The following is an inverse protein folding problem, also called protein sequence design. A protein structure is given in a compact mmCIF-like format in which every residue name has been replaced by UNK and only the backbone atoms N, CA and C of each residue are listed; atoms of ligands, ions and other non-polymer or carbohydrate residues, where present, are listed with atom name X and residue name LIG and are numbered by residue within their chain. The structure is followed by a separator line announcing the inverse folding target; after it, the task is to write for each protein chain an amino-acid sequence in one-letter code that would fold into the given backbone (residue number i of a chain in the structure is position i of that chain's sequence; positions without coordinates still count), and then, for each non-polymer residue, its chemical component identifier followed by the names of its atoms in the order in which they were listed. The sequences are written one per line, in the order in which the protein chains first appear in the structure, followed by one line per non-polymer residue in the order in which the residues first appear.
data_IF_139204426328
#
_entry.id   IF_139204426328
#
_cell.length_a   1.000
_cell.length_b   1.000
_cell.length_c   1.000
_cell.angle_alpha   90.00
_cell.angle_beta   90.00
_cell.angle_gamma   90.00
#
_symmetry.space_group_name_H-M   'P 1'
#
loop_
_entity.id
_entity.type
_entity.pdbx_description
1 polymer ?
#
# COMPACT_ATOMS: atom_id res chain seq x y z
N UNK A 1 -6.53 9.98 6.01
CA UNK A 1 -6.73 8.43 5.67
C UNK A 1 -6.70 7.78 6.44
N UNK A 2 -7.21 6.95 7.04
CA UNK A 2 -7.36 5.52 7.87
C UNK A 2 -7.06 4.23 7.14
N UNK A 3 -5.65 3.58 7.88
CA UNK A 3 -5.04 1.89 7.10
C UNK A 3 -5.83 1.16 8.55
N UNK A 4 -6.41 0.46 7.62
CA UNK A 4 -7.20 -0.51 8.37
C UNK A 4 -5.99 -2.31 8.51
N UNK A 5 -5.61 -2.25 7.33
CA UNK A 5 -4.39 -3.24 7.90
C UNK A 5 -3.21 -2.82 6.31
N UNK A 6 -2.16 -3.75 7.22
CA UNK A 6 -0.96 -4.08 6.21
C UNK A 6 -0.48 -5.30 6.16
N UNK A 7 -0.44 -6.07 5.78
CA UNK A 7 0.16 -7.23 5.22
C UNK A 7 1.10 -7.39 4.42
N UNK A 8 2.46 -8.09 4.76
CA UNK A 8 3.59 -8.97 3.96
C UNK A 8 2.94 -10.47 3.33
N UNK A 9 2.83 -9.91 1.95
CA UNK A 9 1.59 -10.86 1.58
C UNK A 9 3.22 -12.42 0.81
N UNK A 10 4.48 -11.62 0.62
CA UNK A 10 5.59 -12.28 0.22
C UNK A 10 6.78 -11.67 0.10
N UNK A 11 7.75 -12.19 0.60
CA UNK A 11 9.00 -11.75 0.35
C UNK A 11 9.90 -12.80 -0.74
N UNK A 12 10.50 -12.06 -1.96
CA UNK A 12 11.36 -12.81 -2.35
C UNK A 12 12.58 -11.68 -3.31
N UNK A 13 13.50 -12.95 -2.71
CA UNK A 13 14.85 -11.92 -3.48
C UNK A 13 15.19 -12.58 -4.82
N UNK A 14 15.54 -11.01 -5.85
CA UNK A 14 15.55 -11.15 -7.11
C UNK A 14 16.98 -10.34 -7.32
N UNK A 15 17.18 -11.12 -8.83
CA UNK A 15 18.46 -9.85 -8.97
C UNK A 15 18.53 -7.91 -8.98
N UNK A 16 17.56 -7.94 -8.92
CA UNK A 16 17.29 -6.34 -8.61
C UNK A 16 17.57 -6.15 -6.61
N UNK A 17 17.26 -7.28 -5.92
CA UNK A 17 16.86 -7.11 -4.02
C UNK A 17 16.01 -7.64 -3.67
N UNK A 18 15.38 -7.53 -2.58
CA UNK A 18 14.80 -7.82 -1.61
C UNK A 18 13.32 -7.61 -2.02
N UNK A 19 12.79 -8.18 -2.65
CA UNK A 19 10.95 -7.56 -3.24
C UNK A 19 9.93 -8.14 -1.62
N UNK A 20 9.61 -7.16 -1.25
CA UNK A 20 8.52 -6.85 -0.06
C UNK A 20 7.28 -6.82 -1.09
N UNK A 21 6.20 -7.87 -0.86
CA UNK A 21 5.30 -7.26 -1.85
C UNK A 21 4.12 -6.74 -0.54
N UNK A 22 3.61 -5.85 -0.35
CA UNK A 22 2.43 -5.85 0.61
C UNK A 22 0.70 -5.10 0.27
N UNK A 23 0.47 -6.08 1.32
CA UNK A 23 -1.20 -6.06 0.39
C UNK A 23 -1.56 -4.63 2.09
N UNK A 24 -2.51 -3.06 1.41
CA UNK A 24 -2.53 -2.01 2.09
C UNK A 24 -3.88 -1.75 1.70
N UNK A 25 -4.79 -2.31 3.24
CA UNK A 25 -5.94 -2.04 2.80
C UNK A 25 -6.41 -0.90 3.58
N UNK A 26 -7.07 0.15 3.02
CA UNK A 26 -7.29 1.65 3.37
C UNK A 26 -8.56 1.95 3.48
N UNK A 27 -9.20 3.22 4.43
CA UNK A 27 -10.22 3.95 4.36
C UNK A 27 -9.94 5.31 3.91
N UNK A 28 -10.20 5.94 2.44
CA UNK A 28 -9.59 7.65 2.94
C UNK A 28 -11.74 8.60 3.11
N UNK A 29 -11.31 9.64 3.68
CA UNK A 29 -12.87 10.07 3.79
C UNK A 29 -13.43 10.49 2.81
N UNK A 30 -12.72 10.14 1.82
CA UNK A 30 -13.44 11.08 0.14
C UNK A 30 -14.26 9.74 -0.66
N UNK A 31 -13.82 8.46 -0.11
CA UNK A 31 -14.85 7.41 -0.52
C UNK A 31 -15.74 6.65 0.42
N UNK A 32 -16.68 5.72 -0.68
CA UNK A 32 -17.49 5.37 -0.09
C UNK A 32 -17.46 3.86 0.86
N UNK A 33 -16.46 2.96 -0.13
CA UNK A 33 -15.49 1.86 0.47
C UNK A 33 -14.29 2.04 0.65
N UNK A 34 -13.81 0.57 1.33
CA UNK A 34 -12.30 0.57 1.45
C UNK A 34 -11.95 -0.34 0.35
N UNK A 35 -10.47 0.34 0.56
CA UNK A 35 -9.46 -0.23 -0.99
C UNK A 35 -8.59 -0.82 -0.25
N UNK A 36 -7.94 -2.45 -1.16
CA UNK A 36 -6.93 -2.71 -0.97
C UNK A 36 -6.16 -2.70 -1.77
N UNK A 37 -4.85 -2.07 -1.63
CA UNK A 37 -3.32 -1.63 -3.25
C UNK A 37 -2.87 -2.91 -2.75
N UNK A 38 -1.77 -3.22 -3.72
CA UNK A 38 -0.73 -4.30 -3.73
C UNK A 38 0.71 -3.32 -3.89
N UNK A 39 1.16 -3.31 -2.74
CA UNK A 39 2.23 -2.20 -3.10
C UNK A 39 3.74 -3.67 -2.88
N UNK A 40 4.38 -2.68 -3.93
CA UNK A 40 5.85 -3.43 -4.02
C UNK A 40 6.95 -2.45 -3.26
N UNK A 41 7.71 -3.01 -2.19
CA UNK A 41 9.12 -2.26 -1.66
C UNK A 41 10.31 -3.32 -2.09
N UNK A 42 10.88 -2.81 -2.78
CA UNK A 42 12.02 -3.31 -3.31
C UNK A 42 13.25 -2.76 -2.58
N UNK A 43 14.05 -3.67 -2.06
CA UNK A 43 15.30 -3.03 -0.31
C UNK A 43 16.72 -3.98 -1.13
N UNK A 44 17.78 -3.49 -0.43
CA UNK A 44 18.57 -4.34 -0.82
C UNK A 44 18.79 -5.68 0.22
N UNK A 45 18.04 -5.23 1.25
CA UNK A 45 18.17 -6.26 2.35
C UNK A 45 16.58 -7.26 2.62
N UNK A 46 16.60 -8.11 2.75
CA UNK A 46 15.81 -8.53 3.89
C UNK A 46 14.85 -8.07 5.09
N UNK A 47 13.61 -7.05 5.17
CA UNK A 47 12.94 -6.40 6.28
C UNK A 47 12.48 -7.83 7.12
N UNK A 48 12.96 -7.98 8.01
CA UNK A 48 12.68 -9.08 9.15
C UNK A 48 10.99 -8.58 9.83
N UNK A 49 11.46 -7.26 10.53
CA UNK A 49 10.27 -6.56 11.31
C UNK A 49 9.28 -5.94 10.37
N UNK A 50 8.07 -5.96 11.19
CA UNK A 50 7.06 -5.51 10.12
C UNK A 50 6.68 -3.91 10.68
N UNK A 51 7.45 -3.79 11.45
CA UNK A 51 7.08 -2.70 12.31
C UNK A 51 7.82 -1.42 11.18
N UNK A 52 8.85 -2.21 10.76
CA UNK A 52 9.53 -1.27 9.71
C UNK A 52 8.64 -1.29 8.19
N UNK A 53 8.07 -2.59 8.15
CA UNK A 53 7.44 -2.31 6.96
C UNK A 53 6.09 -1.34 6.99
N UNK A 54 5.40 -1.57 8.18
CA UNK A 54 4.26 -0.86 8.43
C UNK A 54 4.82 1.21 8.37
N UNK A 55 6.02 1.37 9.21
CA UNK A 55 6.74 2.82 9.15
C UNK A 55 6.86 3.24 7.58
N UNK A 56 7.11 2.56 6.67
CA UNK A 56 7.54 2.37 5.34
C UNK A 56 6.19 2.49 4.69
N UNK A 57 5.16 1.91 4.43
CA UNK A 57 3.46 2.24 3.71
C UNK A 57 2.84 3.50 4.62
N UNK A 58 3.40 4.35 5.57
CA UNK A 58 2.88 5.03 6.69
C UNK A 58 3.67 6.26 6.14
N UNK A 59 4.68 6.48 5.91
CA UNK A 59 5.49 7.60 5.76
C UNK A 59 6.41 7.91 4.49
N UNK A 60 6.84 6.80 3.59
CA UNK A 60 6.95 6.64 2.27
C UNK A 60 6.00 6.34 1.36
N UNK A 61 5.11 5.83 1.66
CA UNK A 61 3.80 4.94 0.29
C UNK A 61 2.57 6.10 0.74
N UNK A 62 2.79 6.73 1.42
CA UNK A 62 1.29 7.37 1.86
C UNK A 62 0.56 8.36 0.54
N UNK A 63 1.95 9.27 -0.14
CA UNK A 63 1.37 9.66 -1.31
C UNK A 63 0.53 9.17 -2.61
N UNK A 64 1.15 7.77 -2.59
CA UNK A 64 0.71 6.71 -3.78
C UNK A 64 -0.72 6.23 -2.77
N UNK A 65 -0.67 6.05 -1.16
CA UNK A 65 -2.14 6.09 -1.12
C UNK A 65 -2.92 6.86 -1.34
N UNK A 66 -2.77 8.34 -1.73
CA UNK A 66 -3.66 9.54 -1.23
C UNK A 66 -3.88 9.50 -3.08
N UNK A 67 -2.85 9.05 -4.12
CA UNK A 67 -3.30 9.34 -5.42
C UNK A 67 -3.78 8.50 -5.61
N UNK A 68 -3.76 6.83 -5.44
CA UNK A 68 -5.02 6.05 -5.74
C UNK A 68 -6.37 6.33 -5.02
N UNK A 69 -5.89 7.21 -4.15
CA UNK A 69 -7.60 7.74 -3.52
C UNK A 69 -8.48 8.46 -4.04
N UNK A 70 -7.62 9.40 -4.66
CA UNK A 70 -8.70 10.06 -5.90
C UNK A 70 -8.76 9.63 -6.93
N UNK A 71 -8.44 8.63 -7.57
CA UNK A 71 -8.82 8.04 -8.97
C UNK A 71 -9.60 7.20 -8.26
N UNK A 72 -9.90 6.25 -7.14
CA UNK A 72 -11.25 5.53 -6.65
C UNK A 72 -12.49 6.48 -6.69
N UNK A 73 -11.85 7.95 -6.56
CA UNK A 73 -13.11 8.75 -5.87
C UNK A 73 -13.82 9.45 -7.36
N UNK A 74 -13.11 9.46 -8.18
CA UNK A 74 -13.62 9.60 -9.99
C UNK A 74 -14.18 8.32 -10.64
N UNK A 75 -13.56 7.07 -10.19
CA UNK A 75 -13.90 5.69 -10.55
C UNK A 75 -15.41 5.68 -9.72
N UNK A 76 -15.76 5.82 -8.19
CA UNK A 76 -17.04 5.48 -7.53
C UNK A 76 -18.04 6.72 -8.44
N UNK A 77 -17.62 7.95 -8.47
CA UNK A 77 -18.49 8.83 -9.31
C UNK A 77 -18.65 8.90 -10.32
N UNK A 78 -18.48 7.91 -11.31
CA UNK A 78 -18.73 8.09 -12.81
C UNK A 78 -19.55 7.59 -12.42
N UNK A 79 -21.02 8.08 -13.51
CA UNK A 79 -22.41 7.64 -13.66
C UNK A 79 -22.37 6.51 -14.95
N UNK A 80 -22.32 5.41 -14.81
CA UNK A 80 -22.23 4.39 -16.35
C UNK A 80 -23.80 4.11 -16.54
#
# INVERSE_FOLDING_TARGET
MKILNIEVTKVEHTKLGYEHWVNVTYQAPILRDSYTVKLLLLMDFKIKDKEVVDYLVTEFRYRDLVKHSVLMYDIENQEF
#
